data_IF_375389842431
#
_entry.id   IF_375389842431
#
_cell.length_a   1.000
_cell.length_b   1.000
_cell.length_c   1.000
_cell.angle_alpha   90.00
_cell.angle_beta   90.00
_cell.angle_gamma   90.00
#
_symmetry.space_group_name_H-M   'P 1'
#
loop_
_entity.id
_entity.type
_entity.pdbx_description
1 polymer ?
#
# COMPACT_ATOMS: atom_id res chain seq x y z
N UNK A 1 19.01 9.19 -3.93
CA UNK A 1 18.68 7.84 -3.99
C UNK A 1 17.14 7.35 -3.38
N UNK A 2 16.60 6.01 -3.60
CA UNK A 2 15.50 5.72 -3.40
C UNK A 2 15.67 4.68 -2.41
N UNK A 3 15.68 4.87 -1.13
CA UNK A 3 16.00 3.51 0.05
C UNK A 3 14.79 2.29 -0.11
N UNK A 4 15.72 1.63 -0.08
CA UNK A 4 14.68 0.41 0.19
C UNK A 4 13.77 0.04 1.14
N UNK A 5 13.70 1.14 2.25
CA UNK A 5 12.52 1.21 2.63
C UNK A 5 11.27 1.93 1.92
N UNK A 6 11.57 3.28 1.06
CA UNK A 6 10.87 3.20 0.41
C UNK A 6 10.35 2.61 -0.98
N UNK A 7 10.71 1.38 -1.44
CA UNK A 7 10.76 0.58 -2.65
C UNK A 7 9.86 -0.29 -2.45
N UNK A 8 10.29 -0.85 -0.95
CA UNK A 8 9.51 -2.16 -0.91
C UNK A 8 8.46 -1.92 0.36
N UNK A 9 7.39 -1.93 0.23
CA UNK A 9 6.33 -1.40 1.69
C UNK A 9 5.54 -2.90 1.24
N UNK A 10 5.34 -3.28 2.68
CA UNK A 10 4.26 -4.13 3.17
C UNK A 10 3.08 -3.78 3.37
N UNK A 11 1.95 -3.83 2.55
CA UNK A 11 0.45 -2.91 1.97
C UNK A 11 -0.62 -4.17 1.89
N UNK A 12 -2.13 -3.40 1.25
CA UNK A 12 -2.43 -4.22 1.00
C UNK A 12 -3.14 -4.22 -0.35
N UNK A 13 -3.32 -5.46 -1.19
CA UNK A 13 -3.70 -5.57 -2.78
C UNK A 13 -5.46 -4.65 -2.43
N UNK A 14 -5.80 -4.52 -4.11
CA UNK A 14 -5.23 -5.24 -5.35
C UNK A 14 -4.32 -3.35 -5.53
N UNK A 15 -4.08 -3.05 -5.10
CA UNK A 15 -3.38 -1.62 -5.71
C UNK A 15 -2.69 -0.46 -5.25
N UNK A 16 -1.69 -0.27 -4.92
CA UNK A 16 -0.44 0.92 -4.42
C UNK A 16 -1.17 2.43 -4.78
N UNK A 17 -0.87 2.73 -6.14
CA UNK A 17 -2.00 3.72 -6.08
C UNK A 17 -3.59 4.06 -5.64
N UNK A 18 -4.67 2.44 -5.66
CA UNK A 18 -5.95 2.81 -5.74
C UNK A 18 -6.49 2.28 -3.94
N UNK A 19 -5.22 1.77 -2.90
CA UNK A 19 -5.66 0.94 -1.81
C UNK A 19 -4.65 1.56 -1.58
N UNK A 20 -3.49 1.11 -0.95
CA UNK A 20 -2.44 1.59 -0.58
C UNK A 20 -2.26 3.00 0.19
N UNK A 21 -2.26 3.81 -1.16
CA UNK A 21 -2.18 5.15 -1.09
C UNK A 21 -3.38 5.92 -0.78
N UNK A 22 -4.19 5.81 -1.03
CA UNK A 22 -5.79 6.56 -0.07
C UNK A 22 -6.14 6.09 0.83
N UNK A 23 -5.44 4.59 1.40
CA UNK A 23 -5.58 4.81 3.18
C UNK A 23 -4.38 5.46 3.88
N UNK A 24 -3.10 5.63 3.18
CA UNK A 24 -2.08 6.30 3.68
C UNK A 24 -2.24 7.89 3.98
N UNK A 25 -3.13 8.31 2.61
CA UNK A 25 -3.78 9.32 2.93
C UNK A 25 -4.95 9.81 3.60
N UNK A 26 -5.81 9.29 4.26
CA UNK A 26 -6.46 9.37 5.28
C UNK A 26 -5.78 9.09 6.81
N UNK A 27 -4.57 8.04 7.09
CA UNK A 27 -3.81 8.41 8.02
C UNK A 27 -2.91 9.79 8.42
N UNK A 28 -2.92 10.01 7.28
CA UNK A 28 -1.75 11.54 6.63
C UNK A 28 -2.80 12.44 7.37
N UNK A 29 -4.11 12.63 6.90
CA UNK A 29 -5.71 13.45 7.27
C UNK A 29 -5.84 13.63 8.52
N UNK A 30 -6.24 11.96 9.15
CA UNK A 30 -5.99 12.20 10.62
C UNK A 30 -5.00 12.78 11.32
N UNK A 31 -3.40 12.25 11.34
CA UNK A 31 -2.21 13.10 11.83
C UNK A 31 -2.69 14.47 11.55
N UNK A 32 -2.71 14.92 11.03
CA UNK A 32 -3.03 16.24 10.54
C UNK A 32 -4.25 17.34 11.37
N UNK A 33 -5.00 16.14 11.51
CA UNK A 33 -6.62 16.96 12.28
C UNK A 33 -6.21 16.58 13.43
N UNK A 34 -6.03 15.89 14.16
CA UNK A 34 -5.49 15.65 15.47
C UNK A 34 -4.62 16.98 16.02
N UNK A 35 -3.98 17.74 15.28
CA UNK A 35 -2.58 18.83 15.13
C UNK A 35 -3.49 19.87 15.53
N UNK A 36 -4.65 20.07 14.64
CA UNK A 36 -5.52 21.56 14.55
C UNK A 36 -6.83 20.83 15.70
N UNK A 37 -7.56 20.29 16.17
CA UNK A 37 -8.58 19.86 16.45
C UNK A 37 -8.50 18.52 17.33
N UNK A 38 -9.52 18.50 18.77
CA UNK A 38 -9.85 17.44 19.18
C UNK A 38 -11.07 16.68 18.11
N UNK A 39 -10.68 15.33 18.24
CA UNK A 39 -11.83 14.37 17.77
C UNK A 39 -13.48 14.67 18.05
N UNK A 40 -13.59 14.82 19.14
CA UNK A 40 -14.87 14.96 19.57
C UNK A 40 -15.78 16.27 19.52
N UNK A 41 -14.65 17.04 18.44
CA UNK A 41 -15.63 18.69 17.94
C UNK A 41 -15.95 18.16 16.58
N UNK A 42 -15.59 17.16 16.35
CA UNK A 42 -16.11 16.34 14.62
C UNK A 42 -17.58 16.21 14.61
N UNK A 43 -18.18 16.57 13.81
CA UNK A 43 -19.73 16.29 13.56
C UNK A 43 -20.48 15.77 12.06
N UNK A 44 -19.48 15.89 11.49
CA UNK A 44 -19.23 15.02 10.06
C UNK A 44 -17.87 15.06 9.17
N UNK A 45 -17.59 14.23 8.31
CA UNK A 45 -17.13 13.85 7.42
C UNK A 45 -17.68 13.57 5.73
N UNK A 46 -16.88 14.14 5.16
CA UNK A 46 -17.24 14.48 3.54
C UNK A 46 -15.85 14.15 3.03
N UNK A 47 -15.54 12.99 2.10
CA UNK A 47 -14.82 12.37 1.16
C UNK A 47 -15.43 12.49 -0.12
N UNK A 48 -14.51 13.61 -0.95
CA UNK A 48 -14.34 13.94 -2.88
C UNK A 48 -13.18 13.03 -3.55
N UNK A 49 -13.75 12.16 -4.41
CA UNK A 49 -12.92 11.38 -5.19
C UNK A 49 -12.73 12.14 -6.35
N UNK A 50 -11.33 12.32 -6.94
CA UNK A 50 -11.34 12.81 -8.54
C UNK A 50 -10.59 11.50 -9.65
N UNK A 51 -11.33 11.51 -10.88
CA UNK A 51 -10.50 10.87 -11.69
C UNK A 51 -10.52 9.44 -11.92
N UNK A 52 -9.10 8.84 -11.76
CA UNK A 52 -9.25 7.44 -11.65
C UNK A 52 -9.56 6.59 -9.87
N UNK A 53 -9.09 7.39 -8.72
CA UNK A 53 -9.65 7.01 -7.46
C UNK A 53 -12.03 7.38 -7.86
N UNK A 54 -12.05 8.10 -8.52
CA UNK A 54 -13.58 8.11 -8.69
C UNK A 54 -14.02 6.91 -9.06
N UNK A 55 -13.34 5.91 -9.91
CA UNK A 55 -13.66 4.66 -11.04
C UNK A 55 -14.70 3.79 -10.05
N UNK A 56 -15.55 3.62 -10.34
CA UNK A 56 -16.39 2.49 -9.61
C UNK A 56 -15.98 1.24 -8.98
N UNK A 57 -16.04 1.14 -7.42
CA UNK A 57 -15.48 -0.35 -6.71
C UNK A 57 -14.43 0.19 -5.83
N UNK A 58 -13.31 1.04 -6.58
CA UNK A 58 -12.60 1.24 -6.58
C UNK A 58 -11.39 2.57 -5.25
N UNK A 59 -10.62 2.11 -4.18
CA UNK A 59 -10.21 2.74 -3.44
C UNK A 59 -11.28 3.24 -2.06
N UNK A 60 -12.65 3.71 -2.21
CA UNK A 60 -13.03 3.99 -1.12
C UNK A 60 -12.92 3.63 0.62
N UNK A 61 -13.36 2.13 0.36
CA UNK A 61 -13.35 1.04 1.51
C UNK A 61 -11.37 1.21 2.02
N UNK A 62 -10.63 1.39 1.22
CA UNK A 62 -9.55 1.77 1.48
C UNK A 62 -9.04 3.10 2.73
N UNK A 63 -9.82 4.30 1.73
CA UNK A 63 -9.56 5.46 2.52
C UNK A 63 -10.75 5.36 4.04
N UNK A 64 -11.81 4.89 4.03
CA UNK A 64 -12.49 4.36 5.47
C UNK A 64 -11.65 3.68 6.59
N UNK A 65 -11.34 2.44 6.10
CA UNK A 65 -9.94 1.99 6.80
C UNK A 65 -9.09 2.43 7.07
N UNK A 66 -8.56 3.63 6.74
CA UNK A 66 -7.69 4.86 6.84
C UNK A 66 -8.14 5.76 7.97
N UNK A 67 -9.34 6.13 8.05
CA UNK A 67 -10.23 6.68 9.03
C UNK A 67 -10.26 6.44 10.21
N UNK A 68 -10.75 4.99 10.28
CA UNK A 68 -10.74 3.92 11.13
C UNK A 68 -9.76 4.08 12.07
N UNK A 69 -8.54 4.42 11.46
CA UNK A 69 -7.13 3.82 12.28
C UNK A 69 -6.10 3.02 11.85
N UNK A 70 -6.30 2.32 10.49
CA UNK A 70 -5.64 0.84 10.28
C UNK A 70 -4.73 1.86 9.43
N UNK A 71 -3.08 1.11 9.51
CA UNK A 71 -2.39 1.39 8.80
C UNK A 71 -2.08 0.27 7.91
N UNK A 72 -1.61 0.36 6.31
CA UNK A 72 -1.48 -0.87 5.34
C UNK A 72 -0.56 -1.86 5.87
N UNK A 73 0.15 -1.28 6.83
CA UNK A 73 1.86 -2.31 6.71
C UNK A 73 0.64 -3.18 8.42
N UNK A 74 0.04 -3.07 8.95
CA UNK A 74 -0.74 -3.41 10.04
C UNK A 74 -2.05 -4.13 10.26
N UNK A 75 -2.75 -3.74 9.40
CA UNK A 75 -3.96 -3.97 9.93
C UNK A 75 -4.24 -5.65 9.14
N UNK A 76 -5.46 -6.42 9.92
CA UNK A 76 -5.69 -7.81 9.86
C UNK A 76 -6.73 -7.49 8.68
N UNK A 77 -5.96 -8.16 7.31
CA UNK A 77 -6.98 -7.96 6.44
C UNK A 77 -7.97 -9.16 6.48
N UNK A 78 -7.76 -9.68 7.12
CA UNK A 78 -9.07 -10.73 7.33
C UNK A 78 -9.56 -10.29 8.26
N UNK A 79 -9.92 -9.34 8.86
CA UNK A 79 -11.09 -8.95 9.49
C UNK A 79 -11.62 -7.69 9.03
N UNK A 80 -10.88 -7.08 7.88
CA UNK A 80 -11.37 -5.99 6.65
C UNK A 80 -13.15 -5.79 6.72
N UNK A 81 -13.98 -6.56 6.47
CA UNK A 81 -15.64 -6.84 6.23
C UNK A 81 -15.86 -6.38 7.53
N UNK A 82 -15.30 -7.00 8.60
CA UNK A 82 -15.88 -6.34 10.25
C UNK A 82 -15.19 -5.28 10.29
N UNK A 83 -14.56 -4.53 10.46
CA UNK A 83 -13.99 -3.36 10.44
C UNK A 83 -14.99 -2.52 9.38
N UNK A 84 -15.52 -2.11 8.39
CA UNK A 84 -16.42 -2.18 7.81
C UNK A 84 -17.94 -2.27 7.42
N UNK A 85 -18.26 -3.09 8.38
CA UNK A 85 -19.35 -3.80 8.50
C UNK A 85 -20.30 -2.26 9.17
N UNK A 86 -19.82 -2.25 10.40
CA UNK A 86 -20.63 -0.77 10.85
C UNK A 86 -20.92 0.40 9.84
N UNK A 87 -19.88 0.56 9.45
CA UNK A 87 -20.08 1.85 8.47
C UNK A 87 -21.38 1.41 7.15
N UNK A 88 -21.42 0.32 6.92
CA UNK A 88 -22.24 -0.20 5.63
C UNK A 88 -24.20 -0.32 6.16
N UNK A 89 -24.26 -1.16 7.32
CA UNK A 89 -25.05 -1.32 8.19
C UNK A 89 -25.68 -0.27 9.39
N UNK A 90 -24.72 0.02 10.08
CA UNK A 90 -25.31 1.15 11.00
C UNK A 90 -25.35 2.34 10.46
N UNK A 91 -24.83 2.91 9.34
CA UNK A 91 -24.48 4.22 8.88
C UNK A 91 -23.38 5.51 9.96
N UNK A 92 -22.15 4.32 10.43
CA UNK A 92 -21.46 4.83 11.62
C UNK A 92 -19.93 4.96 10.92
N UNK A 93 -19.12 6.32 11.37
CA UNK A 93 -18.05 5.98 11.11
C UNK A 93 -16.73 6.48 12.38
N UNK A 94 -16.08 5.50 13.18
CA UNK A 94 -15.72 5.35 14.26
C UNK A 94 -13.91 6.28 14.22
N UNK A 95 -14.05 7.36 13.71
CA UNK A 95 -12.43 8.13 13.61
C UNK A 95 -11.87 7.83 14.18
N UNK A 96 -10.58 7.46 14.14
CA UNK A 96 -9.44 6.60 14.78
C UNK A 96 -9.99 5.68 15.62
N UNK A 97 -10.76 5.03 15.52
CA UNK A 97 -11.42 4.23 16.58
C UNK A 97 -11.61 5.14 17.98
N UNK A 98 -11.94 6.14 17.79
CA UNK A 98 -12.34 6.93 19.35
C UNK A 98 -13.55 8.00 19.09
N UNK A 99 -13.38 8.58 17.81
CA UNK A 99 -14.68 8.96 17.90
C UNK A 99 -15.97 8.70 17.33
N UNK A 100 -17.02 8.39 16.91
CA UNK A 100 -18.04 8.05 16.43
C UNK A 100 -19.22 8.92 15.84
N UNK A 101 -19.66 8.80 14.50
CA UNK A 101 -20.17 9.61 13.87
C UNK A 101 -21.16 9.22 12.86
N UNK A 102 -22.29 10.21 12.75
CA UNK A 102 -23.02 9.28 11.89
C UNK A 102 -22.35 9.53 10.32
N UNK A 103 -22.35 8.65 9.25
CA UNK A 103 -21.65 8.76 7.81
C UNK A 103 -22.23 7.57 7.02
N UNK A 104 -22.81 8.04 5.76
CA UNK A 104 -23.40 7.57 4.79
C UNK A 104 -22.42 7.36 3.98
N UNK A 105 -22.04 6.41 3.14
CA UNK A 105 -21.38 6.77 2.03
C UNK A 105 -22.48 6.66 0.83
N UNK A 106 -23.23 6.47 0.59
CA UNK A 106 -24.24 7.42 -0.50
C UNK A 106 -24.14 9.04 -0.69
N UNK A 107 -24.29 9.49 0.74
CA UNK A 107 -24.18 10.96 0.82
C UNK A 107 -23.23 11.51 1.27
N UNK A 108 -22.10 11.15 1.98
CA UNK A 108 -21.02 11.54 2.51
C UNK A 108 -19.82 11.13 1.71
N UNK A 109 -19.40 10.13 0.10
CA UNK A 109 -18.73 10.47 -0.64
C UNK A 109 -19.02 10.75 -1.90
N UNK A 110 -18.59 11.87 -2.40
CA UNK A 110 -18.47 12.51 -3.75
C UNK A 110 -17.51 11.77 -4.85
N UNK A 111 -18.38 11.47 -5.88
CA UNK A 111 -17.42 10.89 -7.10
C UNK A 111 -17.42 11.82 -7.99
N UNK A 112 -15.97 12.33 -8.31
CA UNK A 112 -16.02 13.14 -9.60
C UNK A 112 -14.91 12.63 -10.67
N UNK A 113 -15.53 11.35 -11.53
CA UNK A 113 -14.64 10.81 -12.36
C UNK A 113 -14.63 11.34 -13.83
N UNK A 114 -14.94 12.46 -13.90
CA UNK A 114 -14.72 13.06 -15.16
C UNK A 114 -13.63 14.18 -14.93
N UNK A 115 -13.37 14.64 -13.65
CA UNK A 115 -12.74 15.67 -12.95
C UNK A 115 -11.12 15.20 -12.46
N UNK A 116 -10.38 15.50 -13.57
CA UNK A 116 -8.69 15.31 -13.06
C UNK A 116 -8.31 16.56 -12.31
N UNK A 117 -7.62 16.58 -11.03
CA UNK A 117 -6.53 17.26 -10.20
C UNK A 117 -5.85 17.83 -10.84
N UNK A 118 -4.86 19.18 -11.34
CA UNK A 118 -3.93 19.63 -11.91
C UNK A 118 -2.64 18.45 -11.60
N UNK A 119 -2.54 18.44 -10.12
CA UNK A 119 -0.93 17.46 -10.14
C UNK A 119 -1.30 16.08 -10.01
N UNK A 120 -2.06 15.71 -10.49
CA UNK A 120 -2.34 14.09 -10.51
C UNK A 120 -3.49 13.68 -10.15
N UNK A 121 -4.09 12.48 -11.49
CA UNK A 121 -5.65 12.20 -11.67
C UNK A 121 -5.90 11.29 -10.28
N UNK A 122 -5.30 11.06 -9.15
CA UNK A 122 -5.42 9.84 -8.34
C UNK A 122 -5.56 10.70 -7.09
N UNK A 123 -6.53 11.57 -6.98
CA UNK A 123 -6.37 12.57 -5.90
C UNK A 123 -8.38 12.32 -5.15
N UNK A 124 -7.75 12.91 -3.97
CA UNK A 124 -9.14 12.64 -3.28
C UNK A 124 -8.65 13.97 -2.20
N UNK A 125 -9.99 14.46 -1.66
CA UNK A 125 -10.26 15.69 -0.81
C UNK A 125 -10.84 15.05 0.29
N UNK A 126 -10.37 15.10 1.98
CA UNK A 126 -11.11 14.89 3.27
C UNK A 126 -11.22 16.49 3.61
N UNK A 127 -12.89 16.19 4.02
CA UNK A 127 -13.29 17.70 5.11
C UNK A 127 -14.23 17.14 6.41
N UNK A 128 -13.65 17.74 7.57
CA UNK A 128 -14.55 16.85 8.55
C UNK A 128 -15.35 18.96 8.92
N UNK A 129 -16.12 18.29 9.12
CA UNK A 129 -17.47 19.65 9.84
C UNK A 129 -17.02 19.42 11.40
N UNK A 130 -16.87 20.91 12.17
CA UNK A 130 -16.68 21.00 13.18
C UNK A 130 -18.02 21.27 14.13
N UNK A 131 -17.79 21.70 15.40
CA UNK A 131 -19.18 21.69 16.66
C UNK A 131 -19.47 23.48 16.31
N UNK A 132 -18.32 24.42 15.75
CA UNK A 132 -18.77 25.06 15.82
C UNK A 132 -19.10 26.05 14.37
N UNK A 133 -18.96 25.45 13.79
CA UNK A 133 -19.59 25.29 12.03
C UNK A 133 -18.80 26.17 11.20
N UNK A 134 -17.20 25.60 11.60
CA UNK A 134 -15.44 26.09 10.65
C UNK A 134 -16.03 24.15 10.46
N UNK A 135 -15.10 24.06 9.28
CA UNK A 135 -14.53 22.68 8.97
C UNK A 135 -12.77 23.14 8.14
N UNK A 136 -12.16 21.43 8.78
CA UNK A 136 -10.97 21.50 8.05
C UNK A 136 -10.86 20.59 6.96
N UNK A 137 -10.60 21.03 5.88
CA UNK A 137 -10.03 19.44 4.46
C UNK A 137 -8.11 19.88 4.06
N UNK A 138 -8.24 18.44 3.31
CA UNK A 138 -6.70 18.96 3.16
C UNK A 138 -7.19 18.02 1.68
N UNK A 139 -6.63 18.03 0.34
CA UNK A 139 -6.36 17.15 -0.34
C UNK A 139 -5.32 16.07 -0.37
N UNK A 140 -5.15 15.22 -1.11
CA UNK A 140 -4.06 14.20 -1.55
C UNK A 140 -3.71 14.18 -2.64
N UNK A 141 -2.44 13.55 -3.05
CA UNK A 141 -2.69 13.15 -4.13
C UNK A 141 -1.68 11.47 -4.13
N UNK A 142 -2.31 10.21 -4.72
CA UNK A 142 -1.48 8.97 -4.77
C UNK A 142 -0.80 8.94 -6.10
N UNK A 143 0.35 9.10 -5.70
CA UNK A 143 1.23 9.14 -7.19
C UNK A 143 2.14 7.79 -7.64
N UNK A 144 1.61 6.80 -6.81
CA UNK A 144 1.65 4.88 -7.31
C UNK A 144 3.02 4.74 -6.04
N UNK A 145 2.75 3.32 -5.93
CA UNK A 145 4.14 3.01 -5.01
C UNK A 145 3.50 3.17 -3.33
N UNK A 146 2.79 3.57 -3.22
CA UNK A 146 2.19 3.79 -2.16
C UNK A 146 2.77 5.64 -1.60
N UNK A 147 3.12 6.27 -1.71
CA UNK A 147 3.17 7.24 -2.05
C UNK A 147 2.28 8.67 -2.13
N UNK A 148 2.16 9.57 -1.20
CA UNK A 148 0.98 10.44 -0.88
C UNK A 148 1.46 11.29 -0.72
N UNK A 149 1.39 12.40 -1.48
CA UNK A 149 1.72 14.04 -1.81
C UNK A 149 0.14 14.83 -1.41
N UNK A 150 0.83 15.84 -0.55
CA UNK A 150 -0.61 17.13 -0.25
C UNK A 150 -0.48 17.65 -0.83
N UNK A 151 -1.81 18.67 -1.30
CA UNK A 151 -1.84 19.69 -2.09
C UNK A 151 -0.58 20.88 -2.01
N UNK A 152 -0.06 21.16 -0.82
CA UNK A 152 0.18 21.89 -0.26
C UNK A 152 2.14 21.82 -0.67
N UNK A 153 2.24 20.52 -0.70
CA UNK A 153 3.55 19.87 -1.13
C UNK A 153 3.73 19.85 -2.32
N UNK A 154 2.77 19.22 -3.28
CA UNK A 154 2.31 19.53 -4.67
C UNK A 154 2.38 20.83 -5.10
N UNK A 155 2.08 22.31 -4.64
CA UNK A 155 1.98 23.23 -5.13
C UNK A 155 2.83 24.30 -5.01
N UNK A 156 3.68 24.03 -4.18
CA UNK A 156 5.06 24.28 -3.95
C UNK A 156 6.19 23.62 -3.76
N UNK A 157 6.68 22.87 -4.94
CA UNK A 157 7.37 22.00 -5.00
C UNK A 157 9.04 22.42 -4.13
N UNK A 158 9.77 23.65 -4.04
CA UNK A 158 10.43 24.67 -3.79
C UNK A 158 10.73 24.77 -2.21
N UNK A 159 9.71 24.77 -1.41
CA UNK A 159 10.13 25.25 -0.22
C UNK A 159 11.10 24.19 0.57
N UNK A 160 10.46 22.54 1.30
CA UNK A 160 11.17 21.65 1.57
C UNK A 160 11.72 20.39 1.12
N UNK A 161 11.18 20.14 0.20
CA UNK A 161 11.52 18.96 -0.69
C UNK A 161 12.36 18.68 -1.75
N UNK A 162 12.78 20.43 -2.22
CA UNK A 162 13.82 20.39 -3.30
C UNK A 162 15.32 20.74 -2.31
N UNK A 163 15.40 20.61 -1.56
CA UNK A 163 16.89 20.22 -0.83
C UNK A 163 16.67 19.14 0.24
N UNK A 164 16.79 17.68 -0.41
CA UNK A 164 17.09 17.06 0.79
C UNK A 164 18.79 18.03 1.18
N UNK A 165 18.87 18.37 2.64
CA UNK A 165 20.19 18.30 2.92
C UNK A 165 20.79 16.87 2.36
N UNK A 166 21.95 17.72 1.87
CA UNK A 166 23.03 17.17 0.97
C UNK A 166 23.52 15.95 2.13
N UNK A 167 22.61 14.94 2.76
CA UNK A 167 23.23 14.42 3.26
C UNK A 167 24.24 13.56 2.10
N UNK A 168 24.93 13.64 2.47
CA UNK A 168 26.25 13.05 1.28
C UNK A 168 26.31 11.31 1.85
N UNK A 169 25.14 10.99 1.15
CA UNK A 169 25.45 9.31 1.17
C UNK A 169 26.56 8.90 1.09
N UNK A 170 27.49 8.04 1.29
CA UNK A 170 28.60 7.25 1.14
C UNK A 170 29.14 7.24 -0.36
N UNK A 171 28.18 6.47 -1.06
CA UNK A 171 27.94 6.44 -2.43
C UNK A 171 26.87 6.73 -2.89
N UNK A 172 26.97 7.62 -3.22
CA UNK A 172 25.96 8.49 -4.40
C UNK A 172 25.74 7.88 -6.14
N UNK A 173 24.71 7.59 -6.56
CA UNK A 173 24.60 7.27 -7.96
C UNK A 173 23.37 7.82 -8.31
N UNK A 174 23.11 7.99 -9.84
CA UNK A 174 22.12 8.76 -10.38
C UNK A 174 21.56 7.57 -11.50
N UNK A 175 22.76 6.80 -11.72
CA UNK A 175 22.75 5.47 -13.04
C UNK A 175 23.23 4.22 -12.48
N UNK A 176 22.66 3.18 -13.21
CA UNK A 176 23.55 1.81 -13.02
C UNK A 176 24.56 1.63 -13.62
N UNK A 177 25.25 2.54 -14.56
CA UNK A 177 26.68 3.19 -14.75
C UNK A 177 27.45 3.35 -13.65
N UNK A 178 27.15 4.81 -13.26
CA UNK A 178 27.11 5.59 -11.72
C UNK A 178 27.31 4.29 -10.82
N UNK A 179 26.40 3.30 -10.58
CA UNK A 179 26.45 2.55 -9.56
C UNK A 179 27.47 1.30 -9.26
N UNK A 180 27.89 0.46 -11.21
CA UNK A 180 28.66 0.07 -11.45
C UNK A 180 30.30 0.50 -11.04
N UNK A 181 30.35 1.75 -11.53
CA UNK A 181 32.20 2.72 -11.01
C UNK A 181 32.12 2.76 -9.89
N UNK A 182 31.07 3.40 -9.23
CA UNK A 182 31.22 3.33 -7.74
C UNK A 182 31.61 1.77 -6.86
N UNK A 183 31.02 1.01 -7.80
CA UNK A 183 31.35 -0.26 -6.83
C UNK A 183 32.94 -1.06 -7.16
N UNK A 184 33.48 -0.43 -8.19
CA UNK A 184 34.71 -0.94 -8.91
C UNK A 184 35.52 0.02 -8.18
N UNK A 185 35.39 1.22 -7.99
CA UNK A 185 36.50 2.02 -7.47
C UNK A 185 36.35 1.52 -5.70
N UNK A 186 35.26 1.13 -5.36
CA UNK A 186 34.94 0.93 -3.56
C UNK A 186 35.96 -0.59 -3.53
N UNK A 187 35.48 -1.18 -4.34
CA UNK A 187 35.52 -2.87 -4.50
C UNK A 187 34.67 -3.54 -3.84
N UNK A 188 33.36 -2.53 -4.07
CA UNK A 188 31.87 -3.13 -3.40
C UNK A 188 31.27 -4.12 -4.25
N UNK A 189 30.50 -5.10 -3.70
CA UNK A 189 29.23 -5.72 -4.91
C UNK A 189 28.09 -4.71 -4.28
N UNK A 190 27.11 -4.23 -5.33
CA UNK A 190 26.15 -3.66 -5.40
C UNK A 190 25.38 -3.80 -3.80
N UNK A 191 25.48 -5.00 -3.09
CA UNK A 191 24.70 -5.53 -1.76
C UNK A 191 25.28 -4.26 -0.54
N UNK A 192 26.53 -4.63 -1.21
CA UNK A 192 27.20 -3.57 0.02
C UNK A 192 27.41 -2.44 0.17
N UNK A 193 27.16 -1.70 -1.86
CA UNK A 193 26.98 -0.54 -1.84
C UNK A 193 25.78 0.22 -0.96
N UNK A 194 24.61 -0.61 -1.21
CA UNK A 194 23.28 -0.06 -0.92
C UNK A 194 22.92 -0.56 0.62
N UNK A 195 23.55 -1.18 1.18
CA UNK A 195 23.94 -1.28 2.33
C UNK A 195 24.51 0.29 3.28
N UNK A 196 25.55 0.24 2.92
CA UNK A 196 26.50 0.87 3.09
C UNK A 196 25.94 2.53 3.10
N UNK A 197 24.81 2.76 2.22
CA UNK A 197 23.73 4.00 1.73
C UNK A 197 22.87 4.00 2.99
N UNK A 198 22.13 2.80 2.81
CA UNK A 198 21.47 2.40 3.89
C UNK A 198 21.70 3.00 5.51
N UNK A 199 22.82 2.39 6.12
CA UNK A 199 23.39 2.56 6.98
C UNK A 199 23.51 3.77 7.19
N UNK A 200 23.86 4.77 6.50
CA UNK A 200 24.06 6.11 6.33
C UNK A 200 22.95 6.93 7.58
N UNK A 201 21.50 6.39 7.56
CA UNK A 201 20.30 6.76 8.06
C UNK A 201 20.09 6.33 8.99
N UNK A 202 20.29 5.01 8.86
CA UNK A 202 20.10 3.61 10.45
C UNK A 202 20.80 2.71 10.09
N UNK A 203 20.72 2.00 12.07
CA UNK A 203 21.90 1.45 11.87
C UNK A 203 21.37 0.20 11.23
N UNK A 204 22.63 -1.01 11.13
CA UNK A 204 22.68 -2.12 10.24
C UNK A 204 21.77 -3.11 10.83
N UNK A 205 21.34 -3.05 12.29
CA UNK A 205 20.38 -3.97 12.71
C UNK A 205 19.08 -3.73 12.11
N UNK A 206 18.62 -2.09 12.40
CA UNK A 206 16.99 -1.80 11.64
C UNK A 206 17.23 -2.17 10.26
N UNK A 207 18.05 -2.01 9.08
CA UNK A 207 18.01 -2.76 7.92
C UNK A 207 17.67 -3.60 7.91
N UNK A 208 18.45 -4.55 8.63
CA UNK A 208 17.94 -6.09 8.68
C UNK A 208 17.03 -6.60 9.29
N UNK A 209 16.52 -5.84 9.93
CA UNK A 209 15.57 -6.11 10.42
C UNK A 209 14.14 -5.65 9.72
N UNK A 210 14.07 -5.01 8.97
CA UNK A 210 13.03 -4.72 8.21
C UNK A 210 13.10 -5.20 6.70
N UNK A 211 14.32 -5.70 6.13
CA UNK A 211 14.51 -6.85 5.10
C UNK A 211 13.31 -7.95 5.74
N UNK A 212 13.76 -8.59 6.89
CA UNK A 212 13.78 -10.01 7.17
C UNK A 212 12.25 -9.61 7.05
N UNK A 213 11.63 -8.75 7.50
CA UNK A 213 9.85 -8.21 7.95
C UNK A 213 9.36 -8.45 6.51
N UNK A 214 9.66 -8.02 5.53
CA UNK A 214 9.80 -7.71 4.05
C UNK A 214 9.60 -9.54 3.74
N UNK A 215 10.73 -9.96 3.63
CA UNK A 215 10.92 -11.20 3.71
C UNK A 215 9.46 -12.38 3.85
N UNK A 216 9.88 -12.15 5.00
CA UNK A 216 8.79 -13.09 5.84
C UNK A 216 6.89 -12.65 5.26
N UNK A 217 6.68 -10.87 5.05
CA UNK A 217 5.61 -10.64 4.94
C UNK A 217 5.21 -11.59 2.73
N UNK A 218 6.44 -11.92 2.44
CA UNK A 218 6.44 -12.28 1.41
C UNK A 218 6.23 -13.65 1.27
N UNK A 219 6.82 -14.72 1.88
CA UNK A 219 6.78 -16.01 2.43
C UNK A 219 5.03 -16.40 2.71
N UNK A 220 4.74 -15.31 3.78
CA UNK A 220 3.78 -15.44 4.57
C UNK A 220 2.54 -15.14 3.27
N UNK A 221 2.83 -14.49 2.67
CA UNK A 221 1.67 -14.23 1.39
C UNK A 221 1.80 -15.54 0.17
N UNK A 222 2.69 -16.05 -0.11
CA UNK A 222 2.81 -17.61 -0.58
C UNK A 222 2.14 -18.17 -0.31
N UNK A 223 2.55 -18.68 1.59
CA UNK A 223 1.56 -19.76 2.10
C UNK A 223 0.41 -19.09 2.10
N UNK A 224 -0.06 -18.23 2.41
CA UNK A 224 -1.61 -18.08 2.48
C UNK A 224 -2.48 -18.59 1.39
N UNK A 225 -2.05 -17.67 -0.35
CA UNK A 225 -2.04 -18.16 -1.59
C UNK A 225 -2.44 -19.58 -1.86
N UNK A 226 -1.17 -20.39 -1.28
CA UNK A 226 -1.16 -22.14 -1.83
C UNK A 226 -1.95 -23.00 -0.91
N UNK A 227 -3.05 -22.05 0.58
CA UNK A 227 -3.51 -22.75 0.78
C UNK A 227 -5.28 -22.41 0.90
N UNK A 228 -5.20 -20.83 0.36
CA UNK A 228 -6.89 -20.78 0.01
C UNK A 228 -7.22 -21.31 -1.43
N UNK A 229 -8.72 -21.39 -1.19
CA UNK A 229 -9.91 -21.58 -2.10
C UNK A 229 -11.02 -20.74 -2.59
N UNK A 230 -11.90 -20.74 -3.57
CA UNK A 230 -12.62 -20.14 -3.85
C UNK A 230 -13.00 -19.12 -4.91
N UNK A 231 -13.39 -18.54 -4.95
CA UNK A 231 -13.49 -17.48 -6.03
C UNK A 231 -13.16 -15.88 -5.37
N UNK A 232 -12.56 -14.95 -6.60
CA UNK A 232 -11.84 -14.30 -6.53
C UNK A 232 -13.03 -12.94 -6.18
N UNK A 233 -12.62 -11.66 -5.75
CA UNK A 233 -13.76 -10.81 -5.51
C UNK A 233 -13.75 -10.30 -6.73
N UNK A 234 -14.60 -9.16 -7.08
CA UNK A 234 -14.99 -8.16 -8.37
C UNK A 234 -15.70 -8.77 -9.79
N UNK A 235 -16.36 -9.79 -9.03
CA UNK A 235 -17.93 -10.14 -9.70
C UNK A 235 -17.87 -10.75 -11.30
N UNK A 236 -16.16 -11.12 -11.16
CA UNK A 236 -16.01 -12.45 -12.88
C UNK A 236 -16.31 -13.46 -12.53
N UNK A 237 -16.13 -13.76 -11.36
CA UNK A 237 -16.37 -15.66 -10.81
C UNK A 237 -15.23 -16.28 -11.43
N UNK A 238 -14.37 -15.81 -10.84
CA UNK A 238 -12.43 -16.57 -11.27
C UNK A 238 -12.46 -16.69 -10.12
N UNK A 239 -11.70 -18.60 -10.12
CA UNK A 239 -11.55 -19.12 -9.50
C UNK A 239 -9.82 -19.08 -8.91
N UNK A 240 -9.65 -18.83 -7.44
CA UNK A 240 -8.58 -19.71 -7.22
C UNK A 240 -8.09 -20.74 -7.56
N UNK A 241 -6.67 -21.09 -8.15
CA UNK A 241 -6.21 -22.12 -8.72
C UNK A 241 -4.60 -22.39 -8.15
N UNK A 242 -4.36 -21.32 -7.51
CA UNK A 242 -3.22 -21.57 -6.63
C UNK A 242 -2.83 -22.92 -5.59
N UNK A 243 -4.12 -22.85 -4.95
CA UNK A 243 -4.03 -24.17 -4.06
C UNK A 243 -4.09 -25.74 -4.65
N UNK A 244 -4.69 -26.03 -5.99
CA UNK A 244 -4.92 -27.30 -6.89
C UNK A 244 -3.53 -27.56 -6.83
N UNK A 245 -3.14 -26.46 -7.50
CA UNK A 245 -1.57 -26.54 -8.16
C UNK A 245 -0.33 -27.01 -7.29
N UNK A 246 -0.32 -26.15 -6.04
CA UNK A 246 0.60 -26.61 -4.85
C UNK A 246 0.43 -28.12 -4.54
N UNK A 247 -0.96 -28.56 -4.57
CA UNK A 247 -1.39 -29.83 -3.78
C UNK A 247 -1.07 -30.74 -5.02
N UNK A 248 -1.02 -30.60 -6.52
CA UNK A 248 -0.33 -31.15 -7.48
C UNK A 248 1.15 -31.30 -7.19
N UNK A 249 1.99 -30.71 -7.63
CA UNK A 249 2.83 -30.54 -7.09
C UNK A 249 3.66 -31.18 -5.97
N UNK A 250 3.41 -31.37 -5.03
CA UNK A 250 3.77 -31.46 -3.59
C UNK A 250 3.28 -33.10 -3.95
N UNK A 251 2.55 -33.53 -4.73
CA UNK A 251 1.89 -35.21 -4.78
C UNK A 251 2.77 -35.75 -5.98
N UNK A 252 3.42 -34.94 -6.68
CA UNK A 252 3.72 -35.08 -7.78
C UNK A 252 6.14 -35.44 -7.28
N UNK A 253 6.03 -34.26 -6.43
CA UNK A 253 7.43 -34.30 -5.36
C UNK A 253 7.66 -35.88 -4.85
N UNK A 254 6.79 -36.28 -4.67
CA UNK A 254 6.80 -37.75 -3.78
C UNK A 254 6.82 -38.84 -4.95
N UNK A 255 6.55 -38.49 -6.31
CA UNK A 255 6.99 -39.67 -6.92
C UNK A 255 8.22 -39.92 -7.77
N UNK A 256 9.09 -40.94 -7.80
CA UNK A 256 10.24 -41.34 -8.39
C UNK A 256 10.30 -40.09 -9.77
N UNK A 257 11.08 -39.48 -9.80
CA UNK A 257 11.76 -38.50 -10.42
C UNK A 257 11.81 -39.31 -11.95
N UNK A 258 11.07 -39.32 -13.17
CA UNK A 258 11.33 -39.38 -14.37
C UNK A 258 12.04 -38.30 -14.96
N UNK A 259 13.25 -38.96 -15.42
CA UNK A 259 14.15 -37.92 -16.36
C UNK A 259 13.65 -37.04 -16.71
N UNK A 260 12.61 -36.83 -17.53
CA UNK A 260 12.18 -36.00 -18.69
C UNK A 260 11.12 -34.31 -17.76
N UNK A 261 10.99 -34.23 -16.85
CA UNK A 261 10.41 -33.27 -16.46
C UNK A 261 11.43 -32.22 -16.32
N UNK A 262 11.86 -31.64 -17.46
CA UNK A 262 12.56 -30.31 -17.48
C UNK A 262 11.58 -28.85 -17.40
N UNK A 263 10.60 -29.07 -16.91
CA UNK A 263 9.68 -27.95 -16.60
C UNK A 263 9.15 -27.83 -15.58
N UNK A 264 9.16 -28.72 -14.37
CA UNK A 264 8.67 -28.77 -12.97
C UNK A 264 9.33 -27.36 -12.13
N UNK A 265 10.56 -26.56 -12.73
CA UNK A 265 11.10 -25.58 -11.78
C UNK A 265 10.13 -24.70 -12.30
N UNK A 266 9.17 -24.45 -13.84
CA UNK A 266 8.40 -23.80 -13.97
C UNK A 266 7.24 -23.48 -13.56
N UNK A 267 6.76 -24.88 -13.01
CA UNK A 267 5.55 -24.93 -12.12
C UNK A 267 5.02 -24.34 -11.16
N UNK A 268 6.52 -24.43 -10.27
CA UNK A 268 6.69 -23.63 -9.16
C UNK A 268 6.76 -22.49 -8.89
N UNK A 269 7.76 -21.85 -9.96
CA UNK A 269 7.43 -19.93 -10.27
C UNK A 269 6.08 -19.79 -10.35
N UNK A 270 5.27 -20.78 -11.57
CA UNK A 270 4.08 -19.98 -12.03
C UNK A 270 2.97 -20.11 -10.45
N UNK A 271 3.16 -21.41 -9.85
CA UNK A 271 2.70 -21.74 -8.61
C UNK A 271 2.94 -20.20 -7.23
N UNK A 272 3.86 -19.95 -7.46
CA UNK A 272 4.15 -18.66 -6.82
C UNK A 272 3.65 -17.63 -7.34
N UNK A 273 3.74 -17.56 -8.49
CA UNK A 273 3.21 -16.07 -8.99
C UNK A 273 1.25 -16.15 -8.82
N UNK A 274 0.73 -17.09 -9.33
CA UNK A 274 -0.76 -17.60 -8.69
C UNK A 274 -0.70 -16.99 -7.10
N UNK A 275 0.10 -17.73 -6.50
CA UNK A 275 -0.27 -17.57 -5.13
C UNK A 275 -0.23 -15.93 -4.39
N UNK A 276 0.95 -15.39 -4.87
CA UNK A 276 0.74 -13.90 -4.92
C UNK A 276 0.00 -13.11 -5.33
N UNK A 277 -0.43 -13.39 -6.57
CA UNK A 277 -1.66 -12.55 -7.23
C UNK A 277 -2.68 -12.87 -7.01
N UNK A 278 -3.37 -14.11 -6.39
CA UNK A 278 -4.51 -14.44 -5.94
C UNK A 278 -4.83 -13.91 -4.65
N UNK A 279 -3.68 -13.38 -3.64
CA UNK A 279 -3.98 -12.82 -2.36
C UNK A 279 -3.45 -11.20 -2.43
N UNK A 280 -2.93 -10.73 -3.79
CA UNK A 280 -3.34 -9.53 -4.09
C UNK A 280 -4.37 -9.10 -4.79
N UNK A 281 -5.29 -9.90 -5.84
CA UNK A 281 -6.56 -9.82 -5.90
C UNK A 281 -7.86 -9.98 -4.65
N UNK A 282 -7.27 -10.70 -3.29
CA UNK A 282 -8.02 -10.73 -1.98
C UNK A 282 -8.38 -9.63 -1.81
N UNK A 283 -7.57 -8.77 -1.76
CA UNK A 283 -7.03 -7.51 -1.11
C UNK A 283 -6.24 -7.83 0.44
N UNK A 284 -5.40 -9.40 0.43
CA UNK A 284 -4.54 -9.77 1.03
C UNK A 284 -3.39 -8.63 1.42
N UNK A 285 -2.50 -8.67 2.38
CA UNK A 285 -1.06 -8.38 2.78
C UNK A 285 0.03 -8.82 1.30
N UNK A 286 0.37 -7.81 0.85
CA UNK A 286 1.64 -8.28 -0.02
C UNK A 286 3.01 -7.08 0.04
N UNK A 287 3.75 -7.56 -0.68
CA UNK A 287 5.21 -6.44 -0.61
C UNK A 287 4.88 -6.13 -1.71
N UNK A 288 4.86 -4.44 -2.08
CA UNK A 288 5.08 -3.81 -3.27
C UNK A 288 5.76 -3.38 -3.50
N UNK A 289 6.41 -3.29 -4.94
CA UNK A 289 7.98 -2.97 -5.34
C UNK A 289 7.97 -2.08 -6.06
N UNK A 290 7.78 -0.83 -6.87
CA UNK A 290 7.07 -0.21 -6.01
C UNK A 290 5.41 0.03 -6.11
N UNK A 291 5.07 -1.06 -6.87
CA UNK A 291 3.50 -1.86 -7.50
C UNK A 291 3.23 -3.42 -6.90
N UNK A 292 1.61 -3.22 -6.77
CA UNK A 292 1.12 -4.84 -6.77
C UNK A 292 1.57 -5.67 -7.94
N UNK A 293 1.36 -5.08 -8.64
CA UNK A 293 1.09 -5.51 -10.39
C UNK A 293 2.63 -6.30 -10.86
#
# INVERSE_FOLDING_TARGET
MISVFDLFKIGIGPSSSHTVGPMVAANLFLDSLTKQTELTAITGIEIELYGSLAAPGKGHAAILLGLLGHAPSTIDTRLTSQYLSPIFSEKQLNIAGKHVIAFDTERDIHWYDETVLPYHPNALTIRVLLTDGSHYQQTYYSVGGGFVINEEDATNPDEDNATPTINVIPYPFNSAAELLEQCRQHNLSVSELVLANECHYRNQSEVFAYLDSIWESMQDCVTRGCQNSGILPGGLDVKRRAQALHLQLCAEKNQPITKNDKLAAMDWIDLYALAVNEENANGGNVVTAPTNG
#
